data_IF_819814209612
#
_entry.id   IF_819814209612
#
_cell.length_a   1.000
_cell.length_b   1.000
_cell.length_c   1.000
_cell.angle_alpha   90.00
_cell.angle_beta   90.00
_cell.angle_gamma   90.00
#
_symmetry.space_group_name_H-M   'P 1'
#
loop_
_entity.id
_entity.type
_entity.pdbx_description
1 polymer ?
#
# COMPACT_ATOMS: atom_id res chain seq x y z
N UNK A 1 5.75 -46.84 -3.74
CA UNK A 1 4.73 -45.50 -4.71
C UNK A 1 4.19 -44.95 -3.48
N UNK A 2 5.30 -44.31 -2.32
CA UNK A 2 4.86 -42.89 -2.04
C UNK A 2 5.62 -41.72 -1.86
N UNK A 3 6.73 -41.91 -3.04
CA UNK A 3 7.49 -40.75 -3.04
C UNK A 3 7.00 -39.98 -4.50
N UNK A 4 6.48 -40.72 -5.22
CA UNK A 4 5.41 -39.95 -6.17
C UNK A 4 4.24 -39.02 -6.36
N UNK A 5 3.45 -39.23 -5.46
CA UNK A 5 2.51 -38.40 -4.73
C UNK A 5 2.98 -37.49 -3.96
N UNK A 6 3.80 -37.14 -3.31
CA UNK A 6 4.24 -35.67 -2.52
C UNK A 6 5.31 -35.06 -3.61
N UNK A 7 5.63 -35.51 -4.77
CA UNK A 7 6.45 -34.65 -5.54
C UNK A 7 5.08 -33.93 -6.83
N UNK A 8 4.26 -35.13 -6.91
CA UNK A 8 3.04 -34.29 -7.34
C UNK A 8 2.43 -32.85 -6.75
N UNK A 9 2.24 -33.28 -5.41
CA UNK A 9 1.64 -31.98 -4.27
C UNK A 9 2.03 -31.16 -4.21
N UNK A 10 3.92 -30.83 -4.00
CA UNK A 10 4.40 -30.04 -3.91
C UNK A 10 4.67 -29.32 -5.37
N UNK A 11 4.39 -29.56 -6.87
CA UNK A 11 4.34 -29.15 -8.13
C UNK A 11 3.08 -28.57 -8.18
N UNK A 12 2.14 -28.76 -7.56
CA UNK A 12 0.77 -28.66 -7.80
C UNK A 12 0.56 -27.11 -7.22
N UNK A 13 1.43 -27.54 -5.62
CA UNK A 13 1.22 -26.00 -4.57
C UNK A 13 1.95 -25.16 -5.16
N UNK A 14 3.12 -25.57 -5.53
CA UNK A 14 4.29 -24.32 -6.19
C UNK A 14 3.47 -23.79 -7.59
N UNK A 15 2.57 -24.05 -8.65
CA UNK A 15 1.67 -23.71 -9.01
C UNK A 15 0.60 -23.08 -8.78
N UNK A 16 -0.02 -23.41 -7.75
CA UNK A 16 -1.38 -23.20 -7.65
C UNK A 16 -0.59 -21.14 -6.54
N UNK A 17 0.19 -21.37 -6.02
CA UNK A 17 0.90 -20.32 -5.80
C UNK A 17 1.37 -19.40 -6.52
N UNK A 18 1.86 -19.78 -7.57
CA UNK A 18 2.46 -18.87 -8.60
C UNK A 18 1.10 -18.17 -9.23
N UNK A 19 0.04 -18.89 -9.32
CA UNK A 19 -1.15 -18.80 -10.26
C UNK A 19 -2.26 -17.69 -9.20
N UNK A 20 -1.76 -17.92 -8.14
CA UNK A 20 -2.41 -16.89 -6.84
C UNK A 20 -1.76 -15.55 -7.09
N UNK A 21 -0.58 -16.00 -6.88
CA UNK A 21 0.79 -14.54 -6.92
C UNK A 21 0.52 -13.39 -8.50
N UNK A 22 0.34 -14.15 -9.06
CA UNK A 22 0.01 -13.66 -10.35
C UNK A 22 -1.42 -12.85 -10.91
N UNK A 23 -2.37 -13.72 -10.24
CA UNK A 23 -3.74 -13.12 -10.21
C UNK A 23 -3.71 -11.81 -9.05
N UNK A 24 -3.10 -12.28 -8.22
CA UNK A 24 -2.71 -10.69 -7.01
C UNK A 24 -2.22 -9.44 -7.93
N UNK A 25 -1.11 -9.99 -8.26
CA UNK A 25 -0.25 -9.00 -9.08
C UNK A 25 -1.12 -7.97 -9.65
N UNK A 26 -1.85 -9.19 -10.87
CA UNK A 26 -2.83 -8.43 -12.07
C UNK A 26 -3.97 -7.61 -11.31
N UNK A 27 -4.52 -8.17 -9.82
CA UNK A 27 -5.26 -7.34 -9.33
C UNK A 27 -5.23 -6.07 -8.79
N UNK A 28 -3.88 -5.91 -8.30
CA UNK A 28 -3.42 -4.76 -7.94
C UNK A 28 -3.09 -3.76 -8.94
N UNK A 29 -2.60 -4.12 -9.90
CA UNK A 29 -2.26 -3.06 -11.02
C UNK A 29 -3.88 -2.44 -11.64
N UNK A 30 -4.77 -3.30 -11.69
CA UNK A 30 -6.02 -3.55 -12.01
C UNK A 30 -7.16 -2.09 -11.19
N UNK A 31 -6.43 -2.31 -9.99
CA UNK A 31 -7.06 -2.03 -8.63
C UNK A 31 -6.54 0.04 -9.03
N UNK A 32 -5.48 0.33 -8.82
CA UNK A 32 -4.96 1.42 -8.79
C UNK A 32 -4.67 2.13 -10.31
N UNK A 33 -5.39 1.02 -11.26
CA UNK A 33 -5.18 1.82 -12.81
C UNK A 33 -6.99 2.27 -12.66
N UNK A 34 -7.94 1.77 -12.20
CA UNK A 34 -9.61 1.72 -12.58
C UNK A 34 -9.44 1.41 -13.88
N UNK A 35 -10.23 -0.02 -13.63
CA UNK A 35 -10.96 -0.93 -14.81
C UNK A 35 -10.56 -0.82 -15.95
N UNK A 36 -10.02 -2.14 -16.03
CA UNK A 36 -9.28 -2.40 -17.13
C UNK A 36 -9.85 -2.23 -18.88
N UNK A 37 -11.31 -2.15 -18.74
CA UNK A 37 -11.69 -1.29 -20.08
C UNK A 37 -11.46 0.31 -20.08
N UNK A 38 -11.10 1.34 -19.16
CA UNK A 38 -10.74 2.30 -19.73
C UNK A 38 -9.31 2.31 -19.55
N UNK A 39 -8.38 1.15 -19.28
CA UNK A 39 -7.03 1.42 -19.26
C UNK A 39 -6.44 0.52 -20.79
N UNK A 40 -7.30 -0.32 -21.39
CA UNK A 40 -7.02 -0.86 -22.78
C UNK A 40 -6.93 0.43 -23.65
N UNK A 41 -8.13 0.94 -23.77
CA UNK A 41 -7.92 2.08 -24.22
C UNK A 41 -6.98 3.48 -24.03
N UNK A 42 -6.09 3.53 -23.18
CA UNK A 42 -5.12 4.54 -22.69
C UNK A 42 -3.94 4.02 -23.35
N UNK A 43 -3.46 3.07 -23.64
CA UNK A 43 -2.64 2.45 -23.83
C UNK A 43 -2.07 3.00 -25.54
N UNK A 44 -3.70 3.23 -26.53
CA UNK A 44 -2.58 3.79 -28.14
C UNK A 44 -3.65 5.32 -28.32
N UNK A 45 -3.87 5.70 -27.16
CA UNK A 45 -4.48 7.30 -27.57
C UNK A 45 -3.45 8.22 -27.53
N UNK A 46 -2.39 8.60 -28.72
CA UNK A 46 -1.69 9.74 -28.59
C UNK A 46 -1.98 11.08 -28.11
N UNK A 47 -1.58 11.99 -27.73
CA UNK A 47 -2.56 13.24 -27.30
C UNK A 47 -2.90 13.78 -28.09
N UNK A 48 -4.63 14.27 -28.18
CA UNK A 48 -4.51 15.04 -29.18
C UNK A 48 -4.42 16.49 -29.58
N UNK A 49 -3.99 17.12 -30.52
CA UNK A 49 -3.48 18.33 -30.56
C UNK A 49 -3.83 19.09 -30.02
N UNK A 50 -3.26 19.43 -28.91
CA UNK A 50 -3.58 20.62 -27.56
C UNK A 50 -4.13 20.34 -26.86
N UNK A 51 -4.18 18.29 -26.36
CA UNK A 51 -4.17 17.45 -25.00
C UNK A 51 -2.92 17.71 -24.40
N UNK A 52 -3.06 18.28 -22.85
CA UNK A 52 -1.31 17.80 -22.15
C UNK A 52 -1.21 16.82 -21.80
N UNK A 53 0.28 16.50 -22.50
CA UNK A 53 0.65 15.35 -21.72
C UNK A 53 0.68 14.44 -20.27
N UNK A 54 0.07 13.44 -20.64
CA UNK A 54 -0.52 12.73 -19.50
C UNK A 54 0.76 12.43 -18.29
N UNK A 55 0.49 12.68 -16.80
CA UNK A 55 1.27 12.49 -15.74
C UNK A 55 0.99 10.90 -15.31
N UNK A 56 2.36 10.46 -14.67
CA UNK A 56 2.14 9.43 -13.74
C UNK A 56 1.04 9.27 -12.50
N UNK A 57 0.52 8.13 -11.98
CA UNK A 57 -0.15 8.69 -10.92
C UNK A 57 1.32 8.25 -9.71
N UNK A 58 0.74 8.90 -8.75
CA UNK A 58 1.82 8.62 -7.95
C UNK A 58 1.39 7.98 -6.44
N UNK A 59 1.87 7.17 -6.19
CA UNK A 59 1.46 6.50 -5.16
C UNK A 59 2.38 5.95 -3.58
N UNK A 60 2.51 6.68 -2.69
CA UNK A 60 3.30 6.11 -1.23
C UNK A 60 2.83 5.12 -0.81
N UNK A 61 3.43 3.97 -0.39
CA UNK A 61 3.24 2.52 0.33
C UNK A 61 3.82 3.01 1.52
N UNK A 62 3.15 3.32 2.60
CA UNK A 62 3.77 3.87 4.12
C UNK A 62 3.74 2.39 4.80
N UNK A 63 4.59 1.58 5.65
CA UNK A 63 4.83 0.49 6.71
C UNK A 63 4.74 0.99 7.67
N UNK A 64 4.24 0.72 8.62
CA UNK A 64 4.15 0.45 10.24
C UNK A 64 5.51 -0.47 10.52
N UNK A 65 7.00 -0.35 10.75
CA UNK A 65 7.40 -0.93 11.21
C UNK A 65 8.01 -0.95 12.99
N UNK A 66 7.22 -0.53 13.40
CA UNK A 66 7.69 -0.32 14.96
C UNK A 66 7.60 -1.55 15.85
N UNK A 67 8.24 -1.73 17.00
CA UNK A 67 8.55 -2.62 17.82
C UNK A 67 7.33 -3.31 18.06
N UNK A 68 6.25 -3.38 17.84
CA UNK A 68 5.28 -4.84 18.18
C UNK A 68 5.22 -5.23 16.81
N UNK A 69 5.37 -4.47 15.56
CA UNK A 69 5.55 -5.12 14.59
C UNK A 69 6.41 -6.85 14.56
N UNK A 70 7.55 -6.15 14.88
CA UNK A 70 8.91 -7.41 15.11
C UNK A 70 8.39 -8.25 16.03
N UNK A 71 7.69 -7.76 17.50
CA UNK A 71 7.49 -8.47 19.04
C UNK A 71 6.17 -10.07 18.68
N UNK A 72 5.35 -9.15 18.13
CA UNK A 72 4.11 -10.01 18.06
C UNK A 72 4.21 -10.59 16.50
N UNK A 73 5.20 -10.52 15.83
CA UNK A 73 5.54 -11.54 14.35
C UNK A 73 5.53 -13.36 14.82
N UNK A 74 5.89 -13.37 15.60
CA UNK A 74 5.85 -14.94 16.27
C UNK A 74 4.50 -14.87 16.40
N UNK A 75 3.17 -14.50 17.29
CA UNK A 75 2.32 -14.68 17.15
C UNK A 75 1.07 -14.75 16.39
N UNK A 76 1.03 -13.59 15.74
CA UNK A 76 0.10 -13.34 14.88
C UNK A 76 0.40 -13.12 12.98
N UNK A 77 2.06 -13.15 13.29
CA UNK A 77 2.88 -12.77 11.75
C UNK A 77 2.64 -11.04 11.24
N UNK A 78 2.58 -10.26 11.91
CA UNK A 78 2.24 -8.73 11.44
C UNK A 78 2.88 -8.73 10.66
N UNK A 79 5.06 -8.25 10.93
CA UNK A 79 5.71 -7.78 10.03
C UNK A 79 6.36 -8.92 8.72
N UNK A 80 6.03 -10.33 9.08
CA UNK A 80 5.51 -11.04 8.08
C UNK A 80 4.42 -10.67 6.78
N UNK A 81 3.22 -10.12 6.98
CA UNK A 81 2.49 -9.77 6.44
C UNK A 81 2.73 -8.77 5.99
N UNK A 82 3.19 -7.59 6.35
CA UNK A 82 3.90 -6.01 5.96
C UNK A 82 5.09 -6.85 5.19
N UNK A 83 6.28 -7.68 4.77
CA UNK A 83 7.17 -7.88 4.05
C UNK A 83 6.45 -8.21 3.08
N UNK A 84 5.28 -9.31 3.18
CA UNK A 84 4.63 -9.88 1.95
C UNK A 84 4.13 -9.11 0.76
N UNK A 85 3.69 -7.82 1.79
CA UNK A 85 2.61 -6.52 1.15
C UNK A 85 3.45 -5.94 0.64
N UNK A 86 4.62 -5.59 0.69
CA UNK A 86 5.82 -4.76 0.32
C UNK A 86 6.60 -5.43 -1.01
N UNK A 87 6.97 -6.81 -1.34
CA UNK A 87 7.08 -8.14 -2.02
C UNK A 87 5.80 -7.50 -3.66
N UNK A 88 4.85 -7.73 -2.50
CA UNK A 88 3.64 -8.12 -4.03
C UNK A 88 3.78 -6.71 -4.63
N UNK A 89 3.45 -5.56 -3.77
CA UNK A 89 3.54 -3.96 -4.64
C UNK A 89 4.81 -3.87 -5.38
N UNK A 90 5.81 -4.55 -4.72
CA UNK A 90 6.76 -4.33 -5.83
C UNK A 90 6.74 -5.02 -7.00
N UNK A 91 6.07 -6.30 -7.04
CA UNK A 91 6.26 -7.17 -7.77
C UNK A 91 4.88 -6.82 -8.92
N UNK A 92 3.52 -6.28 -8.04
CA UNK A 92 2.78 -5.65 -8.67
C UNK A 92 3.01 -4.30 -10.07
N UNK A 93 3.69 -3.64 -9.46
CA UNK A 93 4.47 -2.36 -10.23
C UNK A 93 5.26 -2.38 -11.02
N UNK A 94 5.82 -3.86 -11.32
CA UNK A 94 6.43 -4.04 -12.03
C UNK A 94 6.76 -3.70 -13.71
N UNK A 95 7.38 -3.05 -14.31
CA UNK A 95 7.24 -2.70 -15.95
C UNK A 95 5.90 -1.61 -16.09
N UNK A 96 5.55 -1.04 -15.00
CA UNK A 96 4.52 -0.04 -15.25
C UNK A 96 4.46 1.28 -14.95
N UNK A 97 5.89 1.48 -14.87
CA UNK A 97 7.16 2.58 -14.15
C UNK A 97 6.39 4.26 -15.08
N UNK A 98 5.82 3.77 -16.85
CA UNK A 98 5.23 5.13 -17.11
C UNK A 98 3.95 5.04 -16.71
N UNK A 99 3.15 4.76 -16.00
CA UNK A 99 1.83 4.87 -15.42
C UNK A 99 1.92 5.17 -13.75
N UNK A 100 2.97 4.52 -13.29
CA UNK A 100 2.80 4.66 -12.01
C UNK A 100 4.39 5.01 -11.29
N UNK A 101 4.95 5.78 -10.92
CA UNK A 101 5.57 6.35 -9.78
C UNK A 101 5.11 6.09 -8.47
N UNK A 102 6.47 4.98 -7.53
CA UNK A 102 6.25 5.22 -6.15
C UNK A 102 7.14 4.97 -5.87
N UNK A 103 6.65 5.35 -4.18
CA UNK A 103 7.73 5.13 -2.96
C UNK A 103 7.07 4.14 -1.98
N UNK A 104 8.09 3.63 -1.18
CA UNK A 104 7.92 2.67 -0.23
C UNK A 104 8.66 3.33 0.88
N UNK A 105 7.73 3.58 1.93
CA UNK A 105 8.60 4.15 3.29
C UNK A 105 8.03 3.20 4.23
N UNK A 106 9.07 3.37 5.16
CA UNK A 106 8.22 2.89 6.85
C UNK A 106 8.37 4.06 8.02
N UNK A 107 8.11 3.77 8.75
CA UNK A 107 7.74 4.36 10.49
C UNK A 107 8.30 3.90 11.22
N UNK A 108 8.74 4.18 12.22
CA UNK A 108 9.21 3.41 13.40
C UNK A 108 9.06 4.27 14.94
N UNK A 109 9.47 3.66 15.90
CA UNK A 109 9.55 4.69 17.09
C UNK A 109 10.48 5.71 17.34
N UNK A 110 11.55 5.33 16.33
CA UNK A 110 12.57 6.47 16.38
C UNK A 110 12.63 7.80 15.02
N UNK A 111 11.59 7.58 14.08
CA UNK A 111 11.72 8.21 12.92
C UNK A 111 10.17 7.87 12.33
N UNK A 112 9.64 8.93 12.02
CA UNK A 112 8.08 9.15 11.02
C UNK A 112 8.14 8.71 9.98
N UNK A 113 9.59 8.57 9.15
CA UNK A 113 9.17 8.33 7.76
C UNK A 113 10.58 7.83 7.37
N UNK A 114 10.92 7.09 7.11
CA UNK A 114 12.04 6.23 6.44
C UNK A 114 11.49 5.91 5.01
N UNK A 115 12.93 6.41 4.07
CA UNK A 115 12.40 5.69 2.87
C UNK A 115 13.00 4.76 2.34
N UNK A 116 12.39 3.37 2.50
CA UNK A 116 12.79 2.36 1.91
C UNK A 116 12.73 2.39 0.34
N UNK A 117 11.93 2.32 -0.80
CA UNK A 117 12.43 2.66 -2.71
C UNK A 117 11.87 4.35 -2.77
N UNK A 118 13.12 5.07 -3.15
CA UNK A 118 12.45 6.66 -3.84
C UNK A 118 11.63 6.32 -4.87
N UNK A 119 10.85 8.21 -5.17
CA UNK A 119 9.84 7.71 -7.01
C UNK A 119 11.02 7.35 -7.37
N UNK A 120 10.87 7.35 -8.79
CA UNK A 120 11.60 7.22 -9.89
C UNK A 120 12.59 5.99 -9.70
N UNK A 121 12.84 5.56 -8.70
CA UNK A 121 13.64 4.73 -8.20
C UNK A 121 13.34 3.04 -7.71
N UNK A 122 12.41 2.03 -8.78
CA UNK A 122 11.95 1.03 -8.40
C UNK A 122 13.38 -0.09 -8.58
N UNK A 123 12.84 -0.86 -7.27
CA UNK A 123 14.04 -2.39 -7.29
C UNK A 123 14.10 -2.98 -8.34
N UNK A 124 15.17 -2.76 -9.50
CA UNK A 124 15.37 -3.29 -10.42
C UNK A 124 15.13 -5.30 -10.35
N UNK A 125 15.31 -5.71 -9.77
CA UNK A 125 15.76 -6.96 -9.50
C UNK A 125 15.63 -7.82 -8.27
N UNK A 126 15.32 -8.86 -8.19
CA UNK A 126 14.95 -9.85 -6.81
C UNK A 126 16.35 -9.46 -5.87
N UNK A 127 17.32 -9.14 -6.06
CA UNK A 127 18.37 -8.85 -4.87
C UNK A 127 18.16 -7.34 -4.61
N UNK A 128 17.59 -6.58 -5.00
CA UNK A 128 16.92 -5.22 -4.45
C UNK A 128 16.28 -5.32 -4.14
N UNK A 129 15.01 -6.05 -4.39
CA UNK A 129 14.06 -5.95 -3.33
C UNK A 129 13.86 -6.90 -2.32
N UNK A 130 14.74 -8.08 -2.06
CA UNK A 130 14.94 -8.46 -0.53
C UNK A 130 15.71 -7.62 0.25
N UNK A 131 16.54 -6.74 -0.61
CA UNK A 131 17.78 -5.19 0.25
C UNK A 131 16.20 -4.56 1.17
N UNK A 132 15.33 -3.79 0.06
CA UNK A 132 13.99 -3.32 0.66
C UNK A 132 13.77 -3.85 1.81
N UNK A 133 13.14 -5.35 1.89
CA UNK A 133 12.04 -6.00 2.74
C UNK A 133 13.06 -6.27 4.36
N UNK A 134 14.76 -6.22 3.57
CA UNK A 134 16.12 -6.35 4.62
C UNK A 134 16.06 -5.27 5.53
N UNK A 135 15.62 -3.70 4.87
CA UNK A 135 15.65 -2.81 5.54
C UNK A 135 14.53 -2.81 6.02
N UNK A 136 13.27 -2.80 6.09
CA UNK A 136 12.07 -2.84 6.52
C UNK A 136 11.89 -3.76 7.69
N UNK A 137 12.69 -5.00 7.88
CA UNK A 137 12.84 -5.83 9.11
C UNK A 137 14.07 -5.45 10.13
N UNK A 138 14.94 -4.78 9.83
CA UNK A 138 15.74 -3.91 10.28
C UNK A 138 15.37 -3.07 11.32
N UNK A 139 14.28 -2.17 10.41
CA UNK A 139 13.64 -1.20 11.00
C UNK A 139 12.79 -1.71 12.33
N UNK A 140 11.93 -2.48 11.90
CA UNK A 140 10.90 -2.98 13.10
C UNK A 140 12.18 -4.18 14.08
N UNK A 141 13.49 -4.31 13.90
CA UNK A 141 14.22 -4.97 14.98
C UNK A 141 14.86 -3.95 15.84
N UNK A 142 15.22 -3.35 15.60
CA UNK A 142 16.16 -1.93 16.43
C UNK A 142 15.59 -0.91 16.64
N UNK A 143 14.40 -0.87 16.24
CA UNK A 143 13.61 0.94 17.15
C UNK A 143 13.39 0.85 18.26
N UNK A 144 12.97 2.20 18.89
CA UNK A 144 12.70 1.88 20.45
C UNK A 144 11.56 1.79 20.14
N UNK A 145 10.93 1.83 21.54
CA UNK A 145 9.11 1.84 21.40
C UNK A 145 9.04 2.96 21.42
N UNK A 146 7.26 3.18 20.77
CA UNK A 146 6.89 4.01 20.25
C UNK A 146 5.93 4.02 18.82
N UNK A 147 5.53 4.95 18.77
CA UNK A 147 4.73 4.89 17.22
C UNK A 147 4.68 6.35 17.05
N UNK A 148 5.15 6.59 15.38
CA UNK A 148 5.00 7.79 14.63
C UNK A 148 3.50 8.13 13.75
N UNK A 149 2.95 7.32 13.69
CA UNK A 149 1.59 6.54 12.97
C UNK A 149 1.40 7.85 12.11
N UNK A 150 0.37 9.34 12.78
CA UNK A 150 0.14 10.55 12.65
C UNK A 150 0.70 11.12 11.93
N UNK A 151 2.22 11.39 12.63
CA UNK A 151 3.27 12.06 12.33
C UNK A 151 4.25 11.15 10.45
N UNK A 152 4.03 10.22 10.49
CA UNK A 152 4.19 9.59 9.45
C UNK A 152 3.40 9.70 8.13
N UNK A 153 1.95 9.78 8.46
CA UNK A 153 0.48 9.98 7.59
C UNK A 153 0.83 11.56 6.68
N UNK A 154 0.80 12.46 7.76
CA UNK A 154 1.42 13.61 7.75
C UNK A 154 2.42 14.33 6.36
N UNK A 155 2.82 13.28 6.77
CA UNK A 155 4.40 13.55 6.17
C UNK A 155 4.53 12.56 4.96
N UNK A 156 3.69 10.95 4.96
CA UNK A 156 3.63 10.70 3.31
C UNK A 156 2.91 11.39 2.56
N UNK A 157 2.08 11.91 3.13
CA UNK A 157 1.06 13.24 2.63
C UNK A 157 1.52 14.15 1.74
N UNK A 158 2.46 15.12 2.36
CA UNK A 158 3.53 16.31 1.90
C UNK A 158 4.09 15.74 0.98
N UNK A 159 4.76 14.59 1.37
CA UNK A 159 5.61 14.14 0.32
C UNK A 159 5.27 13.84 -0.98
N UNK A 160 4.22 13.01 -0.93
CA UNK A 160 3.50 12.86 -2.45
C UNK A 160 3.13 13.93 -2.79
N UNK A 161 2.45 14.99 -2.09
CA UNK A 161 2.34 15.81 -2.74
C UNK A 161 2.96 16.68 -3.55
N UNK A 162 4.29 16.92 -3.13
CA UNK A 162 5.54 17.69 -3.06
C UNK A 162 6.17 17.16 -4.33
N UNK A 163 6.23 16.10 -4.50
CA UNK A 163 7.20 15.02 -5.26
C UNK A 163 7.13 15.51 -6.87
N UNK A 164 6.55 16.34 -7.19
CA UNK A 164 5.98 16.88 -9.03
C UNK A 164 4.79 16.51 -9.20
N UNK A 165 4.56 16.87 -10.28
CA UNK A 165 3.33 16.75 -11.13
C UNK A 165 2.73 15.57 -11.24
N UNK A 166 1.70 15.22 -11.25
CA UNK A 166 1.09 13.25 -11.33
C UNK A 166 -0.51 14.10 -11.14
N UNK A 167 -1.07 12.70 -12.66
CA UNK A 167 -2.42 12.78 -12.71
C UNK A 167 -3.57 12.92 -11.39
N UNK A 168 -3.29 12.05 -10.41
CA UNK A 168 -3.47 11.11 -9.81
C UNK A 168 -2.64 10.93 -7.97
N UNK A 169 -2.94 11.32 -7.01
CA UNK A 169 -1.78 10.89 -6.05
C UNK A 169 -2.27 10.15 -4.85
N UNK A 170 -2.03 9.44 -3.89
CA UNK A 170 -1.95 8.52 -3.70
C UNK A 170 -1.37 8.24 -1.96
N UNK A 171 -1.62 7.83 -0.56
CA UNK A 171 -0.88 7.28 0.06
C UNK A 171 -1.95 6.01 0.60
N UNK A 172 -1.35 4.89 0.72
CA UNK A 172 -1.41 3.91 1.41
C UNK A 172 -0.63 3.33 2.18
N UNK A 173 -0.88 3.82 3.38
CA UNK A 173 -0.85 3.33 5.12
C UNK A 173 -1.13 1.71 5.42
N UNK A 174 -0.23 1.18 6.26
CA UNK A 174 -0.37 -0.43 6.50
C UNK A 174 -0.09 -0.59 8.07
N UNK A 175 -1.02 -0.75 9.63
CA UNK A 175 -0.91 -0.94 10.27
C UNK A 175 -1.34 -2.02 11.29
N UNK A 176 -0.63 -2.17 12.21
CA UNK A 176 -1.16 -3.29 12.93
C UNK A 176 -2.38 -3.10 14.11
N UNK A 177 -3.14 -1.77 13.45
CA UNK A 177 -3.99 -1.00 14.47
C UNK A 177 -4.07 -1.31 16.14
N UNK A 178 -2.83 -1.04 16.30
CA UNK A 178 -2.40 -0.24 17.97
C UNK A 178 -2.66 0.77 18.75
N UNK A 179 -3.95 1.71 18.42
CA UNK A 179 -4.41 2.90 18.17
C UNK A 179 -4.45 3.55 19.72
N UNK A 180 -5.37 2.41 20.28
CA UNK A 180 -5.46 3.20 22.25
C UNK A 180 -4.22 3.17 22.84
N UNK A 181 -3.43 2.31 22.59
CA UNK A 181 -1.92 2.57 23.00
C UNK A 181 -1.00 3.59 23.06
N UNK A 182 -1.42 4.32 21.38
CA UNK A 182 -0.50 5.50 21.43
C UNK A 182 -1.53 6.67 21.14
N UNK A 183 -3.01 6.33 22.24
CA UNK A 183 -3.27 7.88 22.23
C UNK A 183 -4.10 8.21 20.72
N UNK A 184 -4.22 7.63 19.47
CA UNK A 184 -4.46 7.84 18.54
C UNK A 184 -6.17 7.72 17.96
N UNK A 185 -6.88 9.03 17.80
CA UNK A 185 -8.45 8.87 17.48
C UNK A 185 -8.36 8.95 16.42
N UNK A 186 -9.98 8.47 16.00
CA UNK A 186 -9.99 8.33 14.36
C UNK A 186 -9.94 9.93 13.82
N UNK A 187 -10.56 10.84 14.97
CA UNK A 187 -10.11 12.60 14.67
C UNK A 187 -8.88 12.94 13.84
N UNK A 188 -7.83 12.38 14.90
CA UNK A 188 -6.62 12.97 14.58
C UNK A 188 -6.03 12.30 13.26
N UNK A 189 -6.33 11.01 13.30
CA UNK A 189 -5.95 10.26 11.78
C UNK A 189 -6.76 11.04 11.25
N UNK A 190 -7.92 11.11 10.61
CA UNK A 190 -8.67 11.79 9.62
C UNK A 190 -7.77 13.43 8.99
N UNK A 191 -7.87 13.97 10.66
CA UNK A 191 -6.61 15.30 10.18
C UNK A 191 -5.57 14.83 9.30
N UNK A 192 -4.48 14.25 9.54
CA UNK A 192 -3.40 13.25 9.13
C UNK A 192 -3.80 13.49 7.49
N UNK A 193 -4.52 12.25 7.31
CA UNK A 193 -5.02 11.67 5.94
C UNK A 193 -5.63 13.15 5.39
N UNK A 194 -6.14 13.73 5.72
CA UNK A 194 -6.30 14.89 4.39
C UNK A 194 -5.77 15.95 4.94
N UNK A 195 -4.54 16.38 5.37
CA UNK A 195 -3.61 17.38 5.31
C UNK A 195 -3.35 18.22 4.73
N UNK A 196 -3.85 17.86 3.00
CA UNK A 196 -3.51 18.75 1.93
C UNK A 196 -4.47 19.22 1.75
N UNK A 197 -5.72 18.96 2.53
CA UNK A 197 -7.45 19.39 1.94
C UNK A 197 -8.26 19.03 0.79
N UNK A 198 -9.22 18.79 0.84
CA UNK A 198 -10.06 17.78 -0.09
C UNK A 198 -10.38 19.42 -1.38
N UNK A 199 -10.31 19.09 -2.75
CA UNK A 199 -10.05 19.99 -3.75
C UNK A 199 -8.89 20.74 -4.06
N UNK A 200 -7.50 20.52 -3.74
CA UNK A 200 -6.60 21.19 -3.96
C UNK A 200 -5.60 20.75 -4.94
N UNK A 201 -5.16 21.21 -5.97
CA UNK A 201 -4.83 20.50 -7.11
C UNK A 201 -3.45 19.87 -6.58
N UNK A 202 -3.23 19.17 -5.55
CA UNK A 202 -2.19 18.60 -5.05
C UNK A 202 -3.03 17.67 -4.33
N UNK A 203 -4.68 17.72 -4.22
CA UNK A 203 -5.20 16.60 -3.44
C UNK A 203 -4.60 14.94 -3.13
N UNK A 204 -4.61 14.78 -2.04
CA UNK A 204 -3.99 13.89 -2.16
C UNK A 204 -4.60 12.43 -1.08
N UNK A 205 -5.08 11.61 -1.80
CA UNK A 205 -5.76 10.34 -1.45
C UNK A 205 -5.31 9.08 -0.67
N UNK A 206 -5.34 9.50 0.88
CA UNK A 206 -4.84 8.41 1.81
C UNK A 206 -5.69 7.47 2.58
N UNK A 207 -5.81 6.30 2.26
CA UNK A 207 -5.86 5.13 3.28
C UNK A 207 -5.52 4.18 3.98
N UNK A 208 -5.68 3.17 4.70
CA UNK A 208 -4.57 2.87 5.99
C UNK A 208 -5.38 1.98 5.82
N UNK A 209 -4.90 0.62 5.92
CA UNK A 209 -4.65 -0.90 5.98
C UNK A 209 -4.86 -1.70 7.16
N UNK A 210 -5.36 -1.92 8.07
CA UNK A 210 -4.78 -2.42 9.36
C UNK A 210 -5.04 -4.45 8.85
N UNK A 211 -3.68 -4.04 8.91
CA UNK A 211 -3.25 -5.91 8.79
C UNK A 211 -3.71 -6.81 10.01
N UNK A 212 -4.07 -6.58 11.20
CA UNK A 212 -4.14 -7.27 12.49
C UNK A 212 -5.57 -6.50 12.94
N UNK A 213 -6.18 -7.66 14.03
CA UNK A 213 -7.28 -6.96 14.62
C UNK A 213 -6.73 -7.25 15.81
N UNK A 214 -6.39 -6.52 16.53
CA UNK A 214 -6.95 -6.06 18.32
C UNK A 214 -7.92 -5.72 18.65
N UNK A 215 -8.53 -6.73 19.00
CA UNK A 215 -9.82 -6.62 19.54
C UNK A 215 -11.28 -5.63 18.83
N UNK A 216 -11.91 -5.01 19.28
CA UNK A 216 -12.95 -4.59 18.74
C UNK A 216 -12.39 -2.74 18.16
N UNK A 217 -11.20 -2.32 18.75
CA UNK A 217 -10.32 -1.13 18.11
C UNK A 217 -10.10 -0.97 16.38
N UNK A 218 -9.55 -1.92 16.23
CA UNK A 218 -9.44 -1.97 14.70
C UNK A 218 -11.39 -1.69 13.78
N UNK A 219 -11.79 -2.28 14.39
CA UNK A 219 -13.40 -2.37 13.52
C UNK A 219 -13.97 -1.22 14.21
N UNK A 220 -13.83 -0.21 15.37
CA UNK A 220 -14.30 0.55 15.46
C UNK A 220 -13.43 2.32 14.86
N UNK A 221 -12.28 1.79 14.75
CA UNK A 221 -11.59 2.62 13.79
C UNK A 221 -12.17 2.83 12.05
N UNK A 222 -12.15 1.25 11.34
CA UNK A 222 -13.17 1.61 10.29
C UNK A 222 -13.93 1.87 10.16
N UNK A 223 -15.14 1.45 11.26
CA UNK A 223 -16.64 2.46 11.41
C UNK A 223 -16.59 3.81 11.34
N UNK A 224 -15.66 4.83 12.25
CA UNK A 224 -15.37 5.53 12.25
C UNK A 224 -14.89 6.84 11.25
N UNK A 225 -14.14 6.14 10.06
CA UNK A 225 -13.42 6.29 8.80
C UNK A 225 -13.88 6.04 7.97
N UNK A 226 -15.14 5.07 7.57
CA UNK A 226 -15.46 4.03 6.12
C UNK A 226 -14.98 4.46 4.87
N UNK A 227 -14.59 5.51 4.94
CA UNK A 227 -13.92 5.56 3.44
C UNK A 227 -12.62 5.75 2.87
N UNK A 228 -11.90 5.75 4.53
CA UNK A 228 -10.15 5.63 4.67
C UNK A 228 -9.70 4.67 5.01
N UNK A 229 -10.52 3.95 5.83
CA UNK A 229 -9.69 3.10 7.03
C UNK A 229 -10.28 1.28 6.18
N UNK A 230 -10.04 0.25 6.48
CA UNK A 230 -9.99 -0.90 5.79
C UNK A 230 -9.62 -1.79 7.01
N UNK A 231 -9.62 -2.86 7.01
CA UNK A 231 -9.44 -4.02 7.60
C UNK A 231 -8.73 -4.95 6.32
N UNK A 232 -7.62 -5.32 6.78
CA UNK A 232 -6.50 -6.46 5.57
C UNK A 232 -5.81 -6.97 6.29
N UNK A 233 -7.08 -8.11 6.61
CA UNK A 233 -5.74 -9.45 8.19
C UNK A 233 -5.29 -10.67 6.87
N UNK A 234 -5.20 -10.45 5.47
CA UNK A 234 -4.66 -11.00 4.48
C UNK A 234 -4.74 -10.44 3.15
N UNK A 235 -3.41 -10.03 3.33
CA UNK A 235 -2.62 -9.38 2.32
C UNK A 235 -3.28 -9.84 0.76
N UNK A 236 -3.45 -10.72 0.24
CA UNK A 236 -4.03 -11.71 -0.54
C UNK A 236 -5.26 -10.59 -1.38
N UNK A 237 -6.23 -10.06 0.20
CA UNK A 237 -7.56 -8.93 -0.60
C UNK A 237 -7.15 -7.73 -0.19
N UNK A 238 -5.82 -7.59 -0.52
CA UNK A 238 -5.58 -6.17 -1.09
C UNK A 238 -5.75 -5.95 -2.10
N UNK A 239 -5.57 -6.25 -3.36
CA UNK A 239 -6.42 -6.18 -4.52
C UNK A 239 -7.53 -6.20 -4.69
N UNK A 240 -8.52 -6.46 -4.07
CA UNK A 240 -9.88 -6.57 -4.04
C UNK A 240 -10.51 -5.43 -3.32
N UNK A 241 -10.05 -4.98 -1.76
CA UNK A 241 -9.64 -3.95 -1.34
C UNK A 241 -10.09 -2.55 -2.16
N UNK A 242 -8.96 -2.36 -3.03
CA UNK A 242 -8.07 -1.34 -4.05
C UNK A 242 -9.21 -1.35 -4.98
N UNK A 243 -9.47 -2.70 -5.74
CA UNK A 243 -10.33 -2.36 -6.73
C UNK A 243 -11.86 -1.86 -5.84
N UNK A 244 -12.31 -2.17 -4.95
CA UNK A 244 -13.87 -2.05 -4.54
C UNK A 244 -14.06 -0.40 -4.37
N UNK A 245 -12.63 0.23 -4.00
CA UNK A 245 -12.23 1.72 -3.64
C UNK A 245 -12.26 2.64 -4.79
N UNK A 246 -11.45 2.15 -5.97
CA UNK A 246 -11.73 3.15 -7.33
C UNK A 246 -12.96 2.82 -7.73
N UNK A 247 -13.54 1.29 -7.93
CA UNK A 247 -14.76 1.85 -8.17
C UNK A 247 -16.23 2.55 -7.89
N UNK A 248 -15.90 2.41 -6.36
CA UNK A 248 -16.81 2.93 -5.87
C UNK A 248 -16.87 4.60 -5.95
N UNK A 249 -16.33 5.45 -6.49
CA UNK A 249 -15.63 6.68 -7.00
C UNK A 249 -15.96 7.31 -8.41
N UNK A 250 -15.72 6.28 -8.97
CA UNK A 250 -15.35 6.30 -10.28
C UNK A 250 -17.11 6.46 -10.91
N UNK A 251 -18.32 5.71 -10.02
CA UNK A 251 -19.36 6.11 -10.03
C UNK A 251 -20.15 7.55 -9.62
N UNK A 252 -18.83 7.97 -8.86
CA UNK A 252 -19.45 9.40 -8.30
C UNK A 252 -19.07 10.41 -9.38
N UNK A 253 -17.80 10.06 -9.63
CA UNK A 253 -17.25 11.61 -10.51
C UNK A 253 -18.32 11.31 -11.81
N UNK A 254 -19.05 10.24 -12.54
CA UNK A 254 -19.50 10.64 -13.65
C UNK A 254 -21.05 10.98 -13.21
N UNK A 255 -21.26 11.43 -12.08
CA UNK A 255 -22.28 12.17 -11.93
C UNK A 255 -22.69 13.94 -12.20
N UNK A 256 -21.49 14.75 -12.28
CA UNK A 256 -21.27 15.55 -12.00
C UNK A 256 -20.76 16.15 -13.35
#
# INVERSE_FOLDING_TARGET
MFCHLQKHDRSQRKLSNLKTEHKTSQGLVDALAGESNVFRRRREREPRPGEPPMQPKRALFLFDASASMYRFNGTDGRLRRTCETAVMIMEALQGLESRFDYSLCCHDGDSPLQELVPFGQPPADERARLTVVSKLVAAAQYCSSGDNTLEAIEKAVEKVATSGPADDRFVFAFSDANFERYGLTAQALGKAMNAQGPGSADEVRCMLFLLATFEDEALTMANSLPDQVRLCLDPRTLPSELRQEFASRMGRRSAL
#
